data_IF_454410817979
#
_entry.id   IF_454410817979
#
_cell.length_a   1.000
_cell.length_b   1.000
_cell.length_c   1.000
_cell.angle_alpha   90.00
_cell.angle_beta   90.00
_cell.angle_gamma   90.00
#
_symmetry.space_group_name_H-M   'P 1'
#
loop_
_entity.id
_entity.type
_entity.pdbx_description
1 polymer ?
#
# COMPACT_ATOMS: atom_id res chain seq x y z
N UNK A 1 -13.10 -12.36 11.27
CA UNK A 1 -12.50 -11.24 11.76
C UNK A 1 -12.84 -9.89 12.11
N UNK A 2 -12.07 -9.12 12.73
CA UNK A 2 -12.52 -8.20 13.05
C UNK A 2 -13.19 -6.87 12.75
N UNK A 3 -13.98 -6.37 13.27
CA UNK A 3 -14.72 -4.92 12.23
C UNK A 3 -13.52 -4.27 12.21
N UNK A 4 -13.73 -3.06 10.78
CA UNK A 4 -13.05 -1.83 11.00
C UNK A 4 -13.35 -1.02 11.79
N UNK A 5 -12.78 -0.62 12.35
CA UNK A 5 -12.74 1.04 13.52
C UNK A 5 -12.19 0.35 15.23
N UNK A 6 -12.20 -1.26 15.37
CA UNK A 6 -11.87 -1.94 16.22
C UNK A 6 -10.49 -1.04 17.03
N UNK A 7 -10.65 -0.21 18.24
CA UNK A 7 -10.34 -0.25 19.54
C UNK A 7 -9.73 -1.36 20.20
N UNK A 8 -8.61 -1.85 20.03
CA UNK A 8 -8.16 -2.93 20.88
C UNK A 8 -7.12 -2.29 21.74
N UNK A 9 -7.80 -2.54 23.38
CA UNK A 9 -7.96 -2.14 24.03
C UNK A 9 -6.44 -3.45 24.27
N UNK A 10 -5.29 -3.52 24.67
CA UNK A 10 -4.66 -4.72 25.24
C UNK A 10 -4.01 -4.59 26.49
N UNK A 11 -3.75 -5.29 26.98
CA UNK A 11 -4.02 -4.80 28.55
C UNK A 11 -1.96 -4.59 28.69
N UNK A 12 -2.04 -3.51 29.07
CA UNK A 12 -0.55 -3.19 29.80
C UNK A 12 -0.16 -2.10 29.00
N UNK A 13 -0.85 -1.20 27.96
CA UNK A 13 -0.64 0.16 27.35
C UNK A 13 -1.49 1.04 27.79
N UNK A 14 -0.84 2.21 28.37
CA UNK A 14 -1.31 3.36 28.59
C UNK A 14 -1.55 4.83 27.78
N UNK A 15 -2.74 4.92 27.19
CA UNK A 15 -3.10 5.84 26.30
C UNK A 15 -3.41 5.38 24.86
N UNK A 16 -5.01 5.99 24.50
CA UNK A 16 -5.61 6.00 23.05
C UNK A 16 -5.06 5.64 22.36
N UNK A 17 -4.76 4.09 21.80
CA UNK A 17 -3.98 3.60 20.38
C UNK A 17 -5.30 3.97 20.08
N UNK A 18 -5.44 4.32 18.76
CA UNK A 18 -6.06 4.46 17.52
C UNK A 18 -5.39 3.48 16.57
N UNK A 19 -6.16 2.10 16.89
CA UNK A 19 -5.69 1.45 15.74
C UNK A 19 -6.55 0.76 14.65
N UNK A 20 -6.21 1.38 13.22
CA UNK A 20 -6.43 1.06 12.09
C UNK A 20 -5.99 0.31 11.63
N UNK A 21 -7.06 -0.82 11.54
CA UNK A 21 -7.32 -2.38 11.33
C UNK A 21 -7.61 -2.36 9.70
N UNK A 22 -7.03 -3.34 9.13
CA UNK A 22 -6.94 -3.67 7.16
C UNK A 22 -7.51 -5.04 7.58
N UNK A 23 -8.99 -5.07 7.87
CA UNK A 23 -9.59 -5.66 6.24
C UNK A 23 -10.97 -5.16 6.43
N UNK A 24 -11.03 -4.98 4.56
CA UNK A 24 -12.56 -4.99 3.95
C UNK A 24 -12.72 -6.47 3.69
N UNK A 25 -13.46 -7.16 3.58
CA UNK A 25 -14.28 -8.04 3.18
C UNK A 25 -14.04 -8.28 1.58
N UNK A 26 -13.57 -8.91 0.88
CA UNK A 26 -12.90 -9.22 -0.49
C UNK A 26 -14.19 -9.82 -1.44
N UNK A 27 -14.47 -9.36 -2.64
CA UNK A 27 -15.59 -10.41 -3.46
C UNK A 27 -14.65 -10.31 -4.94
N UNK A 28 -13.96 -11.67 -5.09
CA UNK A 28 -13.46 -11.51 -6.43
C UNK A 28 -13.73 -11.03 -7.82
N UNK A 29 -15.24 -10.85 -7.52
CA UNK A 29 -15.72 -10.63 -8.48
C UNK A 29 -15.22 -8.91 -8.90
N UNK A 30 -15.00 -8.46 -8.16
CA UNK A 30 -14.80 -6.93 -8.48
C UNK A 30 -13.02 -6.56 -8.89
N UNK A 31 -12.36 -7.85 -9.22
CA UNK A 31 -11.39 -7.88 -9.99
C UNK A 31 -11.46 -7.57 -11.92
N UNK A 32 -12.44 -7.78 -11.67
CA UNK A 32 -12.53 -7.87 -13.73
C UNK A 32 -12.86 -6.35 -14.05
N UNK A 33 -13.10 -5.28 -13.38
CA UNK A 33 -13.59 -4.17 -13.37
C UNK A 33 -12.67 -2.99 -14.37
N UNK A 34 -11.14 -3.56 -14.25
CA UNK A 34 -10.42 -2.49 -14.91
C UNK A 34 -10.54 -2.17 -15.92
N UNK A 35 -11.00 -1.63 -17.45
CA UNK A 35 -11.02 -1.80 -18.54
C UNK A 35 -10.04 -1.65 -18.98
N UNK A 36 -8.76 -2.53 -19.40
CA UNK A 36 -7.72 -2.41 -20.18
C UNK A 36 -8.43 -1.59 -21.72
N UNK A 37 -8.63 -0.67 -22.11
CA UNK A 37 -8.61 0.22 -22.91
C UNK A 37 -8.18 0.70 -23.79
N UNK A 38 -6.50 -0.13 -24.23
CA UNK A 38 -5.35 0.58 -24.57
C UNK A 38 -4.49 -0.81 -24.58
N UNK A 39 -4.11 -1.26 -26.25
CA UNK A 39 -3.36 -2.35 -26.41
C UNK A 39 -1.72 -2.40 -26.31
N UNK A 40 -1.69 -2.29 -25.09
CA UNK A 40 0.05 -2.60 -24.69
C UNK A 40 0.28 -4.09 -24.42
N UNK A 41 1.52 -4.63 -24.33
CA UNK A 41 1.42 -5.76 -24.38
C UNK A 41 1.42 -6.28 -23.06
N UNK A 42 1.00 -7.39 -22.74
CA UNK A 42 0.79 -7.46 -21.28
C UNK A 42 2.18 -8.13 -20.19
N UNK A 43 2.94 -8.52 -21.28
CA UNK A 43 4.21 -8.35 -20.59
C UNK A 43 5.38 -7.46 -21.90
N UNK A 44 6.26 -6.65 -20.93
CA UNK A 44 7.14 -5.95 -22.04
C UNK A 44 8.42 -6.76 -22.69
N UNK A 45 8.17 -6.66 -23.77
CA UNK A 45 9.22 -7.50 -24.54
C UNK A 45 10.74 -6.84 -24.07
N UNK A 46 11.00 -5.94 -24.01
CA UNK A 46 12.01 -4.73 -23.36
C UNK A 46 12.55 -4.95 -22.21
N UNK A 47 11.88 -5.64 -21.53
CA UNK A 47 12.03 -5.39 -19.59
C UNK A 47 11.48 -3.83 -19.50
N UNK A 48 11.33 -3.14 -20.18
CA UNK A 48 10.03 -1.78 -20.02
C UNK A 48 9.25 -2.35 -18.79
N UNK A 49 8.97 -0.84 -18.07
CA UNK A 49 7.46 -1.38 -17.34
C UNK A 49 6.43 -0.66 -18.61
N UNK A 50 5.53 -1.22 -17.95
CA UNK A 50 4.07 -1.05 -18.86
C UNK A 50 3.15 -0.96 -18.35
N UNK A 51 3.00 -0.97 -17.27
CA UNK A 51 1.92 -0.73 -16.00
C UNK A 51 2.53 0.19 -15.15
N UNK A 52 2.41 1.11 -14.55
CA UNK A 52 2.55 2.10 -13.29
C UNK A 52 1.73 2.20 -12.48
N UNK A 53 1.84 1.38 -10.77
CA UNK A 53 1.16 2.00 -9.87
C UNK A 53 1.73 3.64 -9.53
N UNK A 54 0.77 4.36 -9.04
CA UNK A 54 1.04 5.31 -8.24
C UNK A 54 0.31 5.41 -6.31
N UNK A 55 1.62 4.92 -5.45
CA UNK A 55 0.90 4.43 -4.06
C UNK A 55 0.32 5.54 -3.76
N UNK A 56 1.21 6.75 -3.55
CA UNK A 56 0.78 7.79 -2.89
C UNK A 56 1.95 9.27 -3.51
N UNK A 57 1.03 10.31 -3.63
CA UNK A 57 1.32 11.94 -4.04
C UNK A 57 0.61 12.65 -3.32
N UNK A 58 1.57 14.15 -3.49
CA UNK A 58 1.27 14.88 -2.65
C UNK A 58 -0.45 15.82 -2.07
N UNK A 59 -1.23 15.19 -3.11
CA UNK A 59 -2.51 15.34 -2.54
C UNK A 59 -3.41 14.02 -2.39
N UNK A 60 -2.80 13.06 -1.32
CA UNK A 60 -3.50 12.22 -1.32
C UNK A 60 -3.98 11.44 -2.63
N UNK A 61 -3.58 11.24 -3.65
CA UNK A 61 -3.68 10.72 -4.94
C UNK A 61 -2.97 9.23 -5.07
N UNK A 62 -3.84 8.34 -5.64
CA UNK A 62 -3.22 7.04 -6.16
C UNK A 62 -4.07 6.49 -7.18
N UNK A 63 -3.02 5.89 -8.02
CA UNK A 63 -4.04 5.52 -9.22
C UNK A 63 -2.90 4.24 -10.57
N UNK A 64 -3.71 3.28 -11.22
CA UNK A 64 -3.46 2.64 -12.10
C UNK A 64 -2.79 3.07 -13.28
N UNK A 65 -2.28 3.33 -13.77
CA UNK A 65 -1.55 3.95 -15.11
C UNK A 65 -1.20 2.99 -16.21
N UNK A 66 -1.74 3.21 -17.22
CA UNK A 66 -1.12 2.38 -18.49
C UNK A 66 0.62 3.06 -19.59
N UNK A 67 0.76 4.24 -18.49
CA UNK A 67 2.19 4.50 -18.98
C UNK A 67 2.82 5.85 -17.62
N UNK A 68 3.95 6.06 -17.60
CA UNK A 68 4.59 6.97 -17.35
C UNK A 68 3.74 8.32 -17.55
N UNK A 69 4.21 8.57 -19.09
CA UNK A 69 4.43 10.37 -19.54
C UNK A 69 2.82 10.47 -20.21
N UNK A 70 1.72 11.40 -19.82
CA UNK A 70 0.99 12.06 -20.52
C UNK A 70 1.01 12.15 -22.52
N UNK A 71 0.21 11.61 -22.92
CA UNK A 71 0.39 11.82 -24.25
C UNK A 71 -0.90 13.03 -24.47
N UNK A 72 -0.55 13.98 -25.00
CA UNK A 72 -1.53 15.14 -25.44
C UNK A 72 -2.24 15.22 -26.48
N UNK A 73 -1.83 14.48 -28.04
CA UNK A 73 -1.97 14.42 -29.07
C UNK A 73 -2.84 13.58 -29.71
N UNK A 74 -2.94 12.19 -28.78
CA UNK A 74 -3.98 11.20 -29.26
C UNK A 74 -5.01 11.42 -28.77
N UNK A 75 -6.10 10.77 -29.87
CA UNK A 75 -7.08 11.21 -29.74
C UNK A 75 -8.05 10.89 -28.96
N UNK A 76 -7.79 10.40 -27.69
CA UNK A 76 -8.06 9.81 -26.42
C UNK A 76 -7.39 10.57 -25.44
N UNK A 77 -6.61 11.98 -24.89
CA UNK A 77 -6.19 11.80 -23.74
C UNK A 77 -5.08 11.28 -23.13
N UNK A 78 -4.21 10.56 -23.25
CA UNK A 78 -4.03 9.52 -22.26
C UNK A 78 -3.31 10.17 -21.09
N UNK A 79 -3.57 10.30 -19.85
CA UNK A 79 -3.10 10.70 -18.37
C UNK A 79 -2.17 9.67 -18.11
N UNK A 80 -0.76 9.76 -18.46
CA UNK A 80 0.27 9.31 -17.43
C UNK A 80 0.73 9.28 -16.06
N UNK A 81 1.32 8.14 -15.33
CA UNK A 81 1.24 8.79 -13.57
C UNK A 81 2.29 9.58 -13.44
N UNK A 82 3.20 10.66 -14.57
CA UNK A 82 3.66 11.88 -14.42
C UNK A 82 3.06 12.91 -13.94
N UNK A 83 1.66 12.97 -14.21
CA UNK A 83 1.04 13.40 -13.65
C UNK A 83 0.65 14.00 -12.48
N UNK A 84 0.14 13.33 -11.57
CA UNK A 84 0.49 12.66 -9.98
C UNK A 84 2.07 13.09 -9.26
N UNK A 85 2.92 12.73 -10.12
CA UNK A 85 4.23 12.64 -9.60
C UNK A 85 4.59 13.78 -9.60
N UNK A 86 4.49 14.67 -10.23
CA UNK A 86 5.30 15.86 -11.31
C UNK A 86 5.65 17.05 -10.05
N UNK A 87 5.15 17.12 -8.91
CA UNK A 87 5.27 17.51 -7.85
C UNK A 87 5.59 16.58 -6.57
N UNK A 88 6.63 17.17 -5.60
CA UNK A 88 6.51 17.31 -3.72
C UNK A 88 6.75 15.55 -3.87
N UNK A 89 7.21 14.64 -3.06
CA UNK A 89 7.22 13.40 -2.82
C UNK A 89 6.10 12.80 -2.87
N UNK A 90 6.73 11.22 -3.52
CA UNK A 90 5.29 10.42 -4.25
C UNK A 90 6.07 9.28 -4.05
N UNK A 91 4.82 7.89 -4.41
CA UNK A 91 5.74 6.68 -4.07
C UNK A 91 5.08 6.17 -5.61
N UNK A 92 6.03 5.37 -6.65
CA UNK A 92 5.51 5.08 -7.69
C UNK A 92 5.99 3.69 -8.11
N UNK A 93 5.53 2.56 -8.71
CA UNK A 93 6.37 1.20 -9.18
C UNK A 93 5.96 1.50 -10.38
N UNK A 94 7.31 1.11 -11.38
CA UNK A 94 6.12 0.40 -12.82
C UNK A 94 6.80 -1.13 -12.61
N UNK A 95 5.86 -1.59 -13.43
CA UNK A 95 5.82 -3.04 -13.62
C UNK A 95 5.94 -3.63 -15.16
N UNK A 96 6.61 -4.73 -15.12
CA UNK A 96 7.09 -5.28 -16.55
C UNK A 96 5.80 -6.36 -17.41
N UNK A 97 5.18 -6.52 -16.22
CA UNK A 97 3.56 -7.25 -16.50
C UNK A 97 2.93 -6.80 -16.20
N UNK A 98 1.79 -6.60 -16.93
CA UNK A 98 0.03 -5.86 -16.33
C UNK A 98 -0.53 -6.74 -15.38
N UNK A 99 -1.00 -7.71 -15.92
CA UNK A 99 -1.42 -8.73 -15.00
C UNK A 99 -0.94 -9.05 -13.76
N UNK A 100 0.30 -8.78 -13.20
CA UNK A 100 0.85 -8.54 -11.82
C UNK A 100 0.74 -7.23 -11.38
N UNK A 101 0.80 -6.09 -12.33
CA UNK A 101 0.46 -4.70 -11.58
C UNK A 101 -0.93 -4.83 -11.71
N UNK A 102 -1.77 -5.25 -12.14
CA UNK A 102 -3.21 -4.77 -11.93
C UNK A 102 -3.77 -6.18 -10.54
N UNK A 103 -3.40 -7.40 -10.38
CA UNK A 103 -3.40 -7.80 -9.10
C UNK A 103 -2.75 -7.27 -8.13
N UNK A 104 -1.22 -6.52 -8.24
CA UNK A 104 -1.11 -6.02 -6.69
C UNK A 104 -1.89 -4.50 -6.41
N UNK A 105 -2.33 -3.53 -7.39
CA UNK A 105 -3.07 -3.20 -7.52
C UNK A 105 -4.75 -3.02 -6.79
N UNK A 106 -5.16 -4.02 -7.30
CA UNK A 106 -6.58 -4.33 -6.49
C UNK A 106 -6.47 -4.77 -5.14
N UNK A 107 -5.46 -5.68 -4.72
CA UNK A 107 -5.12 -6.51 -3.36
C UNK A 107 -4.33 -5.14 -2.91
N UNK A 108 -3.79 -3.82 -3.09
CA UNK A 108 -3.51 -2.88 -2.40
C UNK A 108 -4.76 -1.95 -2.13
N UNK A 109 -5.67 -1.83 -2.72
CA UNK A 109 -7.13 -1.59 -2.51
C UNK A 109 -7.73 -2.17 -1.59
N UNK A 110 -7.75 -3.68 -1.67
CA UNK A 110 -7.94 -4.26 -0.62
C UNK A 110 -8.25 -4.38 1.41
N UNK A 111 -6.71 -4.29 0.70
CA UNK A 111 -6.01 -4.73 2.00
C UNK A 111 -6.34 -3.21 2.64
N UNK A 112 -6.58 -1.96 1.78
CA UNK A 112 -6.58 -0.50 2.32
C UNK A 112 -4.96 0.24 2.25
N UNK A 113 -4.44 -0.28 1.81
CA UNK A 113 -3.28 0.17 1.88
C UNK A 113 -2.81 1.81 0.97
N UNK A 114 -4.00 2.52 -0.18
CA UNK A 114 -3.51 3.62 -0.22
C UNK A 114 -4.13 4.47 0.93
N UNK A 115 -5.48 3.82 1.07
CA UNK A 115 -5.84 4.32 2.30
C UNK A 115 -4.97 5.03 3.67
N UNK A 116 -4.08 3.79 3.83
CA UNK A 116 -2.98 3.69 5.28
C UNK A 116 -2.15 4.84 4.57
N UNK A 117 -1.58 4.76 3.62
CA UNK A 117 -0.56 5.89 3.04
C UNK A 117 -1.09 7.60 2.61
N UNK A 118 -2.55 7.78 2.40
CA UNK A 118 -2.93 9.33 3.02
C UNK A 118 -2.56 9.77 3.97
N UNK A 119 -2.67 8.96 5.16
CA UNK A 119 -2.06 9.45 6.46
C UNK A 119 -0.40 10.32 6.24
N UNK A 120 -0.37 11.75 6.70
CA UNK A 120 0.67 12.10 6.57
C UNK A 120 2.04 11.46 7.26
N UNK A 121 3.13 11.63 6.92
CA UNK A 121 4.46 11.23 7.69
C UNK A 121 4.43 12.39 9.09
N UNK A 122 4.15 11.69 10.11
CA UNK A 122 3.99 12.20 11.55
C UNK A 122 5.04 11.90 12.41
N UNK A 123 5.57 12.61 12.90
CA UNK A 123 6.26 11.78 14.61
C UNK A 123 5.95 10.96 15.41
N UNK A 124 4.23 11.52 15.47
CA UNK A 124 3.18 10.46 16.27
C UNK A 124 2.81 9.24 15.42
N UNK A 125 3.25 8.80 14.32
CA UNK A 125 2.68 8.05 13.86
C UNK A 125 3.78 6.78 13.14
N UNK A 126 3.15 5.44 13.66
CA UNK A 126 4.25 4.38 13.16
C UNK A 126 2.98 2.63 12.65
N UNK A 127 3.87 2.49 11.92
CA UNK A 127 3.19 1.54 11.29
C UNK A 127 3.88 -0.01 11.70
N UNK A 128 2.98 -1.18 12.04
CA UNK A 128 2.79 -2.54 12.34
C UNK A 128 2.69 -3.16 11.41
N UNK A 129 3.60 -3.53 10.61
CA UNK A 129 3.08 -5.03 9.60
C UNK A 129 3.33 -5.80 10.15
N UNK A 130 2.46 -6.86 10.02
CA UNK A 130 2.59 -8.15 10.58
C UNK A 130 2.32 -9.35 9.36
N UNK A 131 2.06 -9.02 8.14
CA UNK A 131 2.09 -9.71 7.16
C UNK A 131 2.38 -9.00 6.04
N UNK A 132 3.85 -9.27 5.49
CA UNK A 132 4.50 -9.00 4.43
C UNK A 132 6.24 -9.61 4.01
N UNK A 133 6.67 -8.95 3.21
CA UNK A 133 8.05 -9.34 2.61
C UNK A 133 8.95 -9.58 4.44
N UNK A 134 8.79 -8.15 4.66
CA UNK A 134 9.64 -7.67 6.09
C UNK A 134 8.83 -7.15 6.94
N UNK A 135 8.27 -8.13 8.02
CA UNK A 135 7.32 -7.52 8.96
C UNK A 135 8.18 -6.55 9.47
N UNK A 136 7.76 -5.59 10.72
CA UNK A 136 8.12 -4.99 11.66
C UNK A 136 7.75 -3.96 11.81
N UNK A 137 8.26 -2.83 12.25
CA UNK A 137 7.79 -1.43 12.93
C UNK A 137 8.11 -0.44 11.93
N UNK A 138 7.70 0.67 11.29
CA UNK A 138 8.11 1.08 10.34
C UNK A 138 7.60 2.65 10.51
N UNK A 139 8.36 3.63 10.33
CA UNK A 139 7.71 5.33 10.53
C UNK A 139 7.74 6.02 9.31
N UNK A 140 7.89 5.10 8.51
CA UNK A 140 8.01 6.40 6.97
C UNK A 140 7.47 5.04 6.10
N UNK A 141 6.26 5.81 5.61
CA UNK A 141 5.67 4.92 4.12
C UNK A 141 6.35 4.67 3.37
N UNK A 142 7.56 5.36 2.35
CA UNK A 142 8.62 4.71 1.75
C UNK A 142 9.60 3.14 1.68
N UNK A 143 9.42 3.32 3.03
CA UNK A 143 10.03 2.01 3.98
C UNK A 143 9.02 0.92 4.21
N UNK A 144 7.59 1.59 4.31
CA UNK A 144 6.65 0.99 4.92
C UNK A 144 6.00 -0.19 3.34
N UNK A 145 6.36 0.69 2.29
CA UNK A 145 5.92 0.31 1.17
C UNK A 145 7.10 -0.57 0.61
N UNK A 146 7.73 0.01 0.43
CA UNK A 146 9.34 -0.79 -0.58
C UNK A 146 9.63 -2.33 -0.04
N UNK A 147 9.96 -2.00 1.57
CA UNK A 147 11.07 -2.93 2.35
C UNK A 147 10.03 -4.10 3.03
N UNK A 148 8.68 -3.44 3.60
CA UNK A 148 8.19 -4.37 4.44
C UNK A 148 6.78 -5.29 3.00
N UNK A 149 6.07 -4.19 2.37
CA UNK A 149 5.05 -4.37 1.68
C UNK A 149 5.64 -5.24 0.39
N UNK A 150 6.84 -4.60 0.14
CA UNK A 150 7.31 -5.09 -1.63
C UNK A 150 6.40 -4.33 -2.82
N UNK A 151 5.61 -3.29 -2.16
CA UNK A 151 4.81 -3.23 -3.67
C UNK A 151 3.00 -3.60 -3.95
N UNK A 152 2.66 -5.17 -3.05
CA UNK A 152 2.10 -5.82 -2.35
C UNK A 152 1.08 -5.78 -1.40
N UNK A 153 -0.27 -5.87 -1.01
CA UNK A 153 -1.24 -6.58 -0.02
C UNK A 153 -0.19 -6.18 1.30
N UNK A 154 -0.53 -5.90 2.63
CA UNK A 154 0.02 -6.44 3.61
C UNK A 154 -1.79 -6.04 5.08
N UNK A 155 -0.67 -7.20 5.99
CA UNK A 155 -1.19 -6.60 7.25
C UNK A 155 -0.80 -5.68 8.01
N UNK A 156 -1.19 -4.74 8.14
CA UNK A 156 -0.78 -3.23 8.76
C UNK A 156 -1.68 -2.36 9.73
N UNK A 157 -1.09 -2.19 10.92
CA UNK A 157 -1.93 -1.51 12.27
C UNK A 157 -0.94 0.18 11.87
N UNK A 158 -2.12 1.10 12.08
CA UNK A 158 -1.29 2.04 12.71
C UNK A 158 -1.60 2.51 13.74
N UNK A 159 -0.71 2.69 14.61
CA UNK A 159 -0.16 3.28 15.90
C UNK A 159 0.14 4.91 15.85
N UNK A 160 -1.17 5.63 16.44
CA UNK A 160 -0.72 7.06 16.55
C UNK A 160 -0.64 7.29 18.03
N UNK A 161 0.28 8.52 18.20
CA UNK A 161 0.64 9.10 19.66
C UNK A 161 1.99 9.60 19.96
N UNK A 162 2.36 10.25 20.91
CA UNK A 162 3.54 10.48 21.34
C UNK A 162 4.65 9.51 21.81
N UNK A 163 4.33 8.12 21.85
CA UNK A 163 4.91 6.79 21.97
C UNK A 163 4.78 5.97 20.99
N UNK A 164 3.79 6.19 19.49
CA UNK A 164 3.56 5.81 18.79
C UNK A 164 4.55 4.49 18.68
N UNK A 165 5.79 5.02 18.66
CA UNK A 165 7.32 3.74 18.24
C UNK A 165 7.23 2.67 19.17
N UNK A 166 6.98 3.38 20.70
CA UNK A 166 7.21 2.47 21.73
C UNK A 166 6.23 1.46 21.62
N UNK A 167 5.45 1.50 21.50
CA UNK A 167 3.85 0.84 21.59
C UNK A 167 3.35 -0.05 20.21
N UNK A 168 3.89 0.24 19.35
CA UNK A 168 3.98 -0.38 18.19
C UNK A 168 5.03 -1.68 18.01
N UNK A 169 6.21 -0.86 18.63
CA UNK A 169 7.24 -2.18 18.91
C UNK A 169 6.62 -2.99 20.11
N UNK A 170 5.96 -2.74 20.94
CA UNK A 170 5.49 -3.77 22.01
C UNK A 170 4.37 -4.25 21.33
N UNK A 171 3.34 -3.85 20.81
CA UNK A 171 2.18 -4.42 19.98
C UNK A 171 2.94 -5.72 18.92
N UNK A 172 3.95 -4.78 17.93
CA UNK A 172 4.56 -6.14 17.27
C UNK A 172 5.62 -7.11 18.06
N UNK A 173 5.82 -7.05 19.40
CA UNK A 173 6.50 -8.16 19.79
C UNK A 173 5.40 -9.27 20.42
N UNK A 174 4.33 -8.55 20.98
CA UNK A 174 2.82 -9.22 21.32
C UNK A 174 2.64 -10.32 19.98
N UNK A 175 2.44 -9.56 19.00
CA UNK A 175 1.82 -9.96 17.83
C UNK A 175 3.01 -11.22 17.68
N UNK A 176 4.33 -11.16 17.59
CA UNK A 176 5.23 -11.75 17.31
C UNK A 176 5.16 -12.99 18.11
N UNK A 177 4.68 -13.43 19.41
CA UNK A 177 4.34 -14.17 20.71
C UNK A 177 3.53 -15.08 20.31
N UNK A 178 2.54 -14.39 20.06
CA UNK A 178 1.46 -15.23 19.55
C UNK A 178 1.18 -15.68 18.38
N UNK A 179 2.44 -15.78 17.55
CA UNK A 179 2.79 -16.27 16.22
C UNK A 179 1.36 -15.67 15.41
N UNK A 180 1.16 -14.24 15.59
CA UNK A 180 0.43 -13.86 14.04
C UNK A 180 1.33 -12.95 13.16
N UNK A 181 2.54 -13.23 13.02
CA UNK A 181 3.70 -12.37 12.46
C UNK A 181 3.74 -13.34 11.20
N UNK A 182 3.46 -12.74 9.49
CA UNK A 182 3.93 -13.64 8.52
C UNK A 182 4.80 -13.16 7.73
N UNK A 183 5.91 -14.14 7.45
CA UNK A 183 6.46 -13.15 6.26
C UNK A 183 6.58 -14.03 5.10
N UNK A 184 6.44 -13.91 4.44
CA UNK A 184 6.18 -14.26 2.16
C UNK A 184 7.27 -13.82 1.57
N UNK A 185 7.94 -15.07 1.16
CA UNK A 185 8.38 -15.03 0.23
C UNK A 185 8.53 -14.05 -1.08
N UNK A 186 9.36 -13.33 -1.56
CA UNK A 186 9.11 -12.79 -2.86
C UNK A 186 9.57 -13.26 -3.94
N UNK A 187 8.57 -13.90 -4.89
CA UNK A 187 8.53 -15.15 -5.73
C UNK A 187 8.95 -14.41 -7.76
#
# INVERSE_FOLDING_TARGET
MPPPGLMIQTVGTPGNIEVLLTPSPFQESEIDYIEDSFLLPEVSPDNKPVRYIVYYAPNQSHGYFDRWSTLKHEPKNIVGASVLCSNGDHLAKGFIDSTRAKAYFLECKQYSIFELLKLPERPWVSYVVVQGITPGVYTKCKSLVHLSLGYQRGLVYCVMGDRSVTDARVLFACLTKAGKVVTWQVV
#
